data_IF_402594890759
#
_entry.id   IF_402594890759
#
_cell.length_a   1.000
_cell.length_b   1.000
_cell.length_c   1.000
_cell.angle_alpha   90.00
_cell.angle_beta   90.00
_cell.angle_gamma   90.00
#
_symmetry.space_group_name_H-M   'P 1'
#
loop_
_entity.id
_entity.type
_entity.pdbx_description
1 polymer ?
#
# COMPACT_ATOMS: atom_id res chain seq x y z
N UNK A 1 -10.66 -1.88 -2.16
CA UNK A 1 -9.30 -2.87 -3.25
C UNK A 1 -8.33 -2.13 -3.15
N UNK A 2 -6.98 -2.13 -2.11
CA UNK A 2 -5.85 -2.05 -2.09
C UNK A 2 -4.69 -2.01 -3.46
N UNK A 3 -3.91 -1.27 -3.88
CA UNK A 3 -2.81 -1.42 -5.17
C UNK A 3 -1.47 -1.30 -4.04
N UNK A 4 -0.83 -2.47 -4.03
CA UNK A 4 0.52 -2.11 -3.47
C UNK A 4 1.70 -1.76 -4.70
N UNK A 5 2.68 -0.46 -4.83
CA UNK A 5 3.66 -0.42 -5.61
C UNK A 5 4.67 0.40 -5.35
N UNK A 6 5.97 0.00 -5.19
CA UNK A 6 7.14 0.72 -5.12
C UNK A 6 8.35 -0.16 -6.09
N UNK A 7 9.04 0.37 -6.10
CA UNK A 7 10.60 0.20 -6.49
C UNK A 7 11.31 -1.09 -6.01
N UNK A 8 11.92 -1.92 -7.37
CA UNK A 8 11.80 -3.42 -7.13
C UNK A 8 10.83 -4.26 -6.14
N UNK A 9 11.37 -5.02 -5.18
CA UNK A 9 10.11 -5.93 -4.58
C UNK A 9 9.64 -5.29 -3.27
N UNK A 10 9.77 -3.92 -3.16
CA UNK A 10 8.51 -3.25 -2.14
C UNK A 10 7.57 -3.72 -1.90
N UNK A 11 6.41 -3.73 -3.30
CA UNK A 11 5.38 -4.09 -2.61
C UNK A 11 5.15 -5.31 -3.04
N UNK A 12 6.08 -6.43 -3.66
CA UNK A 12 5.35 -8.00 -3.18
C UNK A 12 5.91 -7.84 -1.90
N UNK A 13 7.45 -7.44 -1.18
CA UNK A 13 7.58 -7.71 0.15
C UNK A 13 6.96 -7.49 1.13
N UNK A 14 6.45 -6.06 1.27
CA UNK A 14 5.32 -5.54 2.10
C UNK A 14 4.13 -6.93 1.93
N UNK A 15 3.65 -7.09 1.04
CA UNK A 15 2.94 -8.28 0.78
C UNK A 15 3.25 -9.27 1.65
N UNK A 16 3.95 -9.88 1.35
CA UNK A 16 4.39 -11.14 2.16
C UNK A 16 4.60 -10.99 3.64
N UNK A 17 5.16 -10.34 4.36
CA UNK A 17 4.65 -9.17 5.57
C UNK A 17 3.48 -9.75 6.31
N UNK A 18 2.79 -8.96 5.62
CA UNK A 18 1.05 -8.58 5.77
C UNK A 18 0.39 -10.06 5.90
N UNK A 19 0.72 -10.35 4.56
CA UNK A 19 0.34 -11.80 4.79
C UNK A 19 -0.13 -13.03 6.06
N UNK A 20 1.21 -12.78 6.44
CA UNK A 20 1.75 -13.26 7.79
C UNK A 20 1.14 -12.86 8.68
N UNK A 21 0.62 -11.30 8.94
CA UNK A 21 0.24 -10.78 10.08
C UNK A 21 -1.86 -10.98 10.09
N UNK A 22 -1.73 -10.71 9.09
CA UNK A 22 -3.58 -10.35 8.82
C UNK A 22 -4.07 -11.39 7.75
N UNK A 23 -3.72 -12.43 7.43
CA UNK A 23 -3.79 -13.33 6.49
C UNK A 23 -4.07 -12.45 5.18
N UNK A 24 -4.45 -13.79 3.74
CA UNK A 24 -4.44 -13.18 2.23
C UNK A 24 -5.70 -13.09 2.13
N UNK A 25 -6.02 -12.09 1.68
CA UNK A 25 -7.01 -11.34 0.88
C UNK A 25 -7.05 -10.76 -0.54
N UNK A 26 -7.68 -11.32 -1.37
CA UNK A 26 -8.05 -10.77 -2.47
C UNK A 26 -8.15 -9.70 -2.82
N UNK A 27 -8.41 -8.99 -2.19
CA UNK A 27 -8.85 -7.38 -2.44
C UNK A 27 -7.36 -6.49 -2.29
N UNK A 28 -6.01 -7.08 -1.87
CA UNK A 28 -4.52 -6.56 -2.04
C UNK A 28 -4.07 -7.18 -3.45
N UNK A 29 -3.59 -6.00 -4.04
CA UNK A 29 -2.87 -6.65 -5.30
C UNK A 29 -1.73 -5.48 -5.40
N UNK A 30 -0.41 -6.31 -5.73
CA UNK A 30 0.71 -5.71 -6.20
C UNK A 30 1.39 -5.56 -7.37
N UNK A 31 1.93 -4.34 -7.37
CA UNK A 31 2.98 -4.29 -8.49
C UNK A 31 4.22 -3.59 -8.25
N UNK A 32 5.23 -4.88 -8.59
CA UNK A 32 6.48 -4.37 -8.63
C UNK A 32 6.95 -3.37 -9.53
N UNK A 33 7.73 -2.44 -9.33
CA UNK A 33 8.53 -1.70 -10.24
C UNK A 33 10.02 -2.28 -10.38
N UNK A 34 9.90 -2.96 -11.09
CA UNK A 34 11.68 -3.97 -11.17
C UNK A 34 12.63 -3.00 -12.21
N UNK A 35 13.70 -3.43 -13.08
CA UNK A 35 14.90 -2.84 -13.13
C UNK A 35 14.31 -3.27 -14.49
N UNK A 36 13.86 -4.22 -14.99
CA UNK A 36 13.52 -4.35 -16.39
C UNK A 36 12.07 -3.90 -17.22
N UNK A 37 11.46 -2.89 -16.37
CA UNK A 37 10.11 -2.57 -16.52
C UNK A 37 10.52 -0.80 -16.52
N UNK A 38 9.56 -0.61 -17.60
CA UNK A 38 9.81 1.17 -17.59
C UNK A 38 8.27 1.51 -17.07
N UNK A 39 8.08 3.13 -17.15
CA UNK A 39 7.40 3.68 -16.63
C UNK A 39 6.13 3.51 -17.31
N UNK A 40 5.72 3.25 -18.44
CA UNK A 40 4.65 3.21 -19.33
C UNK A 40 4.10 1.72 -18.80
N UNK A 41 5.42 0.68 -18.47
CA UNK A 41 4.62 -0.83 -18.55
C UNK A 41 4.24 -0.71 -17.06
N UNK A 42 4.53 -0.10 -16.09
CA UNK A 42 4.10 -0.15 -14.71
C UNK A 42 2.54 0.78 -14.95
N UNK A 43 2.74 1.71 -15.84
CA UNK A 43 1.43 2.66 -15.47
C UNK A 43 0.11 1.70 -16.24
N UNK A 44 0.61 0.93 -17.20
CA UNK A 44 -0.77 -0.13 -17.73
C UNK A 44 -0.88 -1.24 -16.81
N UNK A 45 0.28 -1.50 -16.19
CA UNK A 45 0.20 -3.01 -15.39
C UNK A 45 -1.38 -2.35 -13.66
N UNK A 46 -0.58 -1.26 -13.30
CA UNK A 46 -1.85 -0.53 -12.44
C UNK A 46 -3.21 -0.07 -12.81
N UNK A 47 -3.04 0.68 -14.47
CA UNK A 47 -4.35 0.88 -15.14
C UNK A 47 -5.03 -0.27 -15.19
N UNK A 48 -4.81 -1.35 -15.59
CA UNK A 48 -5.38 -2.98 -15.93
C UNK A 48 -6.31 -3.25 -14.59
N UNK A 49 -5.36 -3.13 -13.73
CA UNK A 49 -6.33 -3.64 -12.05
C UNK A 49 -7.33 -2.05 -11.77
N UNK A 50 -7.06 -1.27 -11.99
CA UNK A 50 -8.13 0.35 -11.83
C UNK A 50 -9.25 0.19 -12.75
N UNK A 51 -9.37 -0.70 -13.71
CA UNK A 51 -10.12 -0.41 -15.02
C UNK A 51 -11.21 -2.18 -14.43
N UNK A 52 -10.32 -3.03 -13.78
CA UNK A 52 -11.30 -4.21 -13.87
C UNK A 52 -11.78 -4.16 -12.84
N UNK A 53 -11.85 -3.19 -11.52
CA UNK A 53 -12.20 -2.64 -9.98
C UNK A 53 -12.97 -1.31 -10.42
N UNK A 54 -13.38 -0.81 -11.67
CA UNK A 54 -13.64 0.72 -11.44
C UNK A 54 -15.24 1.09 -10.64
N UNK A 55 -15.70 -0.16 -9.84
CA UNK A 55 -17.17 -0.18 -9.01
C UNK A 55 -16.67 0.15 -8.30
N UNK A 56 -15.65 -0.14 -7.52
CA UNK A 56 -14.91 0.38 -6.22
C UNK A 56 -13.83 1.32 -6.14
N UNK A 57 -13.94 2.06 -4.29
CA UNK A 57 -13.05 3.04 -4.53
C UNK A 57 -11.43 1.98 -4.21
N UNK A 58 -10.96 2.62 -4.78
CA UNK A 58 -9.43 1.98 -4.83
C UNK A 58 -7.92 2.70 -4.17
N UNK A 59 -7.23 2.19 -3.40
CA UNK A 59 -6.36 3.18 -2.69
C UNK A 59 -5.20 2.29 -3.09
N UNK A 60 -4.02 3.27 -3.52
CA UNK A 60 -2.94 3.04 -4.03
C UNK A 60 -1.55 3.03 -3.17
N UNK A 61 -0.74 2.16 -2.17
CA UNK A 61 -0.14 2.43 -1.47
C UNK A 61 1.42 2.83 -2.06
N UNK A 62 2.29 3.57 -2.38
CA UNK A 62 3.48 3.55 -2.76
C UNK A 62 4.87 3.85 -1.61
N UNK A 63 5.62 3.51 -1.91
CA UNK A 63 7.01 3.93 -1.56
C UNK A 63 7.30 4.92 -0.92
N UNK A 64 7.70 5.73 -2.18
CA UNK A 64 8.34 7.07 -1.52
C UNK A 64 7.90 8.45 -2.57
N UNK A 65 7.69 9.62 -2.07
CA UNK A 65 7.17 10.67 -2.80
C UNK A 65 8.06 10.80 -4.17
N UNK A 66 7.40 11.33 -5.26
CA UNK A 66 8.58 11.52 -6.30
C UNK A 66 9.18 10.36 -6.95
N UNK A 67 8.71 9.17 -6.84
CA UNK A 67 9.17 8.27 -7.31
C UNK A 67 8.38 7.75 -8.45
N UNK A 68 8.84 7.15 -9.55
CA UNK A 68 8.36 6.84 -10.53
C UNK A 68 7.11 6.15 -10.37
N UNK A 69 6.71 5.27 -9.09
CA UNK A 69 5.45 4.73 -8.99
C UNK A 69 4.54 5.59 -8.32
N UNK A 70 5.02 5.83 -7.58
CA UNK A 70 4.05 7.52 -6.56
C UNK A 70 3.54 8.43 -8.03
N UNK A 71 4.25 9.02 -9.14
CA UNK A 71 4.41 9.73 -9.76
C UNK A 71 2.94 9.13 -10.77
N UNK A 72 3.32 7.75 -11.05
CA UNK A 72 2.44 6.94 -12.40
C UNK A 72 0.89 6.87 -11.52
N UNK A 73 1.41 6.39 -10.11
CA UNK A 73 -0.51 6.45 -9.59
C UNK A 73 -1.22 7.26 -9.38
N UNK A 74 -0.37 8.94 -9.72
CA UNK A 74 -0.95 10.29 -9.08
C UNK A 74 -1.66 10.80 -10.41
N UNK A 75 -0.85 10.19 -11.44
CA UNK A 75 -1.58 10.55 -12.81
C UNK A 75 -2.31 10.02 -13.29
N UNK A 76 -2.84 8.47 -12.74
CA UNK A 76 -4.53 7.67 -13.21
C UNK A 76 -5.26 8.10 -12.14
N UNK A 77 -4.74 8.52 -11.00
CA UNK A 77 -5.73 9.12 -9.83
C UNK A 77 -6.24 10.53 -10.56
N UNK A 78 -6.16 11.02 -11.59
CA UNK A 78 -6.97 12.08 -11.67
C UNK A 78 -8.13 11.89 -12.29
N UNK A 79 -8.40 10.83 -12.90
CA UNK A 79 -9.07 10.03 -14.49
C UNK A 79 -10.31 9.52 -13.66
N UNK A 80 -9.57 8.85 -12.12
CA UNK A 80 -10.21 7.67 -11.37
C UNK A 80 -10.69 7.98 -10.06
N UNK A 81 -11.46 6.89 -9.21
CA UNK A 81 -11.95 7.01 -8.36
C UNK A 81 -10.25 6.44 -7.19
N UNK A 82 -9.91 7.04 -7.44
CA UNK A 82 -7.86 6.57 -6.40
C UNK A 82 -8.02 7.12 -5.64
N UNK A 83 -6.92 7.27 -4.46
CA UNK A 83 -6.64 7.80 -3.94
C UNK A 83 -5.14 7.07 -3.79
N UNK A 84 -4.48 7.83 -3.21
CA UNK A 84 -3.33 7.19 -2.97
C UNK A 84 -2.06 7.90 -2.27
N UNK A 85 -1.24 7.01 -1.59
CA UNK A 85 -0.59 7.13 -0.41
C UNK A 85 0.88 7.12 -0.93
N UNK A 86 1.77 7.50 0.07
CA UNK A 86 3.14 7.91 -0.28
C UNK A 86 3.77 7.66 1.32
N UNK A 87 4.81 6.98 1.29
CA UNK A 87 6.01 6.68 2.35
C UNK A 87 5.32 5.62 3.25
N UNK A 88 4.60 4.56 2.38
CA UNK A 88 3.93 3.72 3.28
C UNK A 88 4.64 2.69 3.74
N UNK A 89 4.24 2.34 5.13
CA UNK A 89 4.89 1.03 6.01
C UNK A 89 3.83 0.40 6.27
N UNK A 90 4.09 -0.76 6.81
CA UNK A 90 3.50 -1.61 7.52
C UNK A 90 2.39 -1.68 8.00
N UNK A 91 2.59 -0.58 9.21
CA UNK A 91 1.43 -0.66 10.29
C UNK A 91 -0.34 0.23 9.38
N UNK A 92 0.49 0.98 8.38
CA UNK A 92 -0.63 1.92 7.06
C UNK A 92 -1.62 0.68 6.84
N UNK A 93 -0.74 -0.29 6.31
CA UNK A 93 -1.38 -1.41 5.57
C UNK A 93 -2.71 -2.17 5.83
N UNK A 94 -1.54 -2.55 7.30
CA UNK A 94 -2.18 -3.65 8.53
C UNK A 94 -4.18 -2.66 8.47
N UNK A 95 -3.80 -1.33 8.79
CA UNK A 95 -4.85 -0.69 9.45
C UNK A 95 -5.92 -0.62 8.07
N UNK A 96 -5.38 -0.29 6.90
CA UNK A 96 -5.86 -0.25 5.90
C UNK A 96 -6.77 -1.53 5.11
N UNK A 97 -6.23 -2.53 5.42
CA UNK A 97 -6.79 -4.30 5.14
C UNK A 97 -8.05 -4.24 6.10
N UNK A 98 -7.39 -4.21 7.12
CA UNK A 98 -8.80 -4.30 8.63
C UNK A 98 -10.25 -3.65 8.13
N UNK A 99 -9.97 -2.26 7.67
CA UNK A 99 -10.89 -1.67 7.08
C UNK A 99 -11.50 -2.12 6.15
N UNK A 100 -10.83 -2.59 5.07
CA UNK A 100 -11.56 -3.09 4.02
C UNK A 100 -12.17 -4.55 4.59
N UNK A 101 -11.55 -5.09 5.65
CA UNK A 101 -12.18 -6.22 5.41
C UNK A 101 -13.23 -6.66 6.42
N UNK A 102 -13.54 -5.28 6.81
CA UNK A 102 -14.81 -5.05 7.87
C UNK A 102 -15.89 -4.49 6.44
N UNK A 103 -15.77 -3.87 5.75
CA UNK A 103 -16.33 -3.55 4.85
C UNK A 103 -16.70 -2.03 4.89
N UNK A 104 -15.24 -1.76 5.80
CA UNK A 104 -15.39 0.04 5.92
C UNK A 104 -15.06 0.61 4.84
N UNK A 105 -15.12 1.63 4.70
CA UNK A 105 -14.35 3.12 3.65
C UNK A 105 -12.91 3.24 4.36
N UNK A 106 -11.84 3.81 3.77
CA UNK A 106 -10.92 3.99 4.53
C UNK A 106 -10.38 5.26 4.54
N UNK A 107 -10.35 5.70 5.91
CA UNK A 107 -10.36 6.90 6.26
C UNK A 107 -8.61 7.51 6.77
N UNK A 108 -8.46 8.34 5.22
CA UNK A 108 -7.26 8.68 4.97
C UNK A 108 -6.50 8.91 5.94
N UNK A 109 -6.87 10.13 6.80
CA UNK A 109 -6.46 10.76 7.78
C UNK A 109 -5.85 9.83 8.86
N UNK A 110 -6.62 9.07 9.07
CA UNK A 110 -6.56 7.90 10.13
C UNK A 110 -5.28 6.94 9.73
N UNK A 111 -5.08 6.43 8.39
CA UNK A 111 -3.95 5.89 8.41
C UNK A 111 -2.74 6.69 8.06
N UNK A 112 -2.93 7.17 7.37
CA UNK A 112 -1.65 8.34 7.45
C UNK A 112 -0.86 8.57 8.93
N UNK A 113 -1.96 9.13 10.12
CA UNK A 113 -1.45 9.08 11.43
C UNK A 113 -1.01 7.75 11.92
N UNK A 114 -1.49 6.64 11.70
CA UNK A 114 -1.44 5.35 12.00
C UNK A 114 0.50 5.32 11.20
N UNK A 115 0.26 5.79 10.39
CA UNK A 115 2.26 5.43 9.91
C UNK A 115 3.04 6.07 10.01
N UNK A 116 2.54 7.38 10.75
CA UNK A 116 3.14 8.50 11.57
C UNK A 116 3.86 8.38 12.47
N UNK A 117 2.69 7.47 13.58
CA UNK A 117 2.78 7.39 14.69
C UNK A 117 3.82 6.00 15.23
N UNK A 118 4.01 5.31 14.09
CA UNK A 118 4.67 3.79 14.09
C UNK A 118 6.06 4.26 13.91
N UNK A 119 6.44 5.25 13.81
CA UNK A 119 7.70 5.60 13.36
C UNK A 119 8.07 5.99 14.71
N UNK A 120 8.85 5.04 15.33
CA UNK A 120 9.29 5.68 16.95
C UNK A 120 11.07 5.26 17.34
N UNK A 121 11.71 6.10 17.18
CA UNK A 121 12.74 5.53 17.67
C UNK A 121 12.64 5.47 19.10
N UNK A 122 13.44 3.98 19.43
CA UNK A 122 13.72 3.61 21.02
C UNK A 122 15.01 3.83 21.58
N UNK A 123 14.93 4.50 23.11
CA UNK A 123 16.10 4.96 23.47
C UNK A 123 16.49 3.75 24.50
N UNK A 124 15.95 3.25 25.16
CA UNK A 124 15.87 1.49 25.97
C UNK A 124 14.81 0.69 25.51
N UNK A 125 16.00 -0.76 25.69
CA UNK A 125 15.77 -1.71 25.47
C UNK A 125 14.54 -1.87 26.17
N UNK A 126 13.12 -2.19 25.58
CA UNK A 126 11.84 -2.66 25.80
C UNK A 126 11.81 -4.06 25.97
N UNK A 127 11.35 -4.35 27.08
CA UNK A 127 11.23 -5.82 27.02
C UNK A 127 9.72 -6.48 26.26
N UNK A 128 9.59 -7.08 25.41
CA UNK A 128 8.43 -7.38 24.63
C UNK A 128 8.18 -8.91 25.13
N UNK A 129 6.46 -8.97 25.66
CA UNK A 129 6.35 -9.85 26.15
C UNK A 129 6.55 -11.25 24.65
N UNK A 130 6.87 -12.51 24.68
CA UNK A 130 6.65 -13.29 23.69
C UNK A 130 5.38 -13.62 23.35
N UNK A 131 4.35 -12.76 23.10
CA UNK A 131 3.18 -12.67 22.05
C UNK A 131 3.55 -12.06 20.94
N UNK A 132 4.36 -11.65 20.66
CA UNK A 132 4.72 -11.14 19.12
C UNK A 132 4.26 -11.78 18.15
N UNK A 133 3.68 -11.13 16.78
CA UNK A 133 3.76 -11.42 15.45
C UNK A 133 5.12 -11.78 15.09
#
# INVERSE_FOLDING_TARGET
>A
MIIITGHGNFASGLKSSLDLIVGNYDFIKVVDFTENKNPEELKNDIKSIIDKYSDNELYIFTDLAGGTPFKVSSELALNNNVKVFCGTNLPMLIEASMMVSLGCDIDTNFIKETGINAINPKKKVVEFKEEGI
#
